data_IF_599752902494
#
_entry.id   IF_599752902494
#
_cell.length_a   1.000
_cell.length_b   1.000
_cell.length_c   1.000
_cell.angle_alpha   90.00
_cell.angle_beta   90.00
_cell.angle_gamma   90.00
#
_symmetry.space_group_name_H-M   'P 1'
#
loop_
_entity.id
_entity.type
_entity.pdbx_description
1 polymer ?
#
# COMPACT_ATOMS: atom_id res chain seq x y z
N UNK A 1 -28.92 -7.96 -11.25
CA UNK A 1 -27.81 -7.94 -10.04
C UNK A 1 -27.74 -7.03 -9.38
N UNK A 2 -27.84 -7.39 -8.19
CA UNK A 2 -26.88 -6.17 -7.20
C UNK A 2 -25.78 -5.95 -7.59
N UNK A 3 -25.21 -4.58 -8.13
CA UNK A 3 -23.54 -4.66 -7.94
C UNK A 3 -22.55 -4.63 -6.35
N UNK A 4 -23.48 -4.78 -5.53
CA UNK A 4 -23.01 -4.82 -4.16
C UNK A 4 -21.83 -5.92 -4.40
N UNK A 5 -22.12 -7.25 -4.37
CA UNK A 5 -21.45 -8.80 -3.73
C UNK A 5 -19.88 -8.28 -5.18
N UNK A 6 -20.03 -7.72 -6.06
CA UNK A 6 -18.80 -7.26 -6.82
C UNK A 6 -18.18 -6.18 -6.71
N UNK A 7 -18.87 -5.24 -6.46
CA UNK A 7 -17.94 -4.26 -5.37
C UNK A 7 -17.19 -4.33 -4.01
N UNK A 8 -17.21 -5.12 -3.42
CA UNK A 8 -16.95 -4.88 -1.90
C UNK A 8 -16.07 -6.07 -2.22
N UNK A 9 -16.22 -7.30 -3.14
CA UNK A 9 -15.20 -8.07 -3.67
C UNK A 9 -13.90 -7.81 -3.79
N UNK A 10 -14.59 -6.61 -4.79
CA UNK A 10 -13.32 -6.21 -5.58
C UNK A 10 -12.60 -5.06 -4.30
N UNK A 11 -13.23 -4.48 -3.63
CA UNK A 11 -12.40 -3.24 -2.77
C UNK A 11 -11.86 -4.29 -1.62
N UNK A 12 -12.23 -5.04 -1.07
CA UNK A 12 -11.47 -5.86 -0.11
C UNK A 12 -10.27 -6.69 -0.83
N UNK A 13 -10.21 -7.44 -2.64
CA UNK A 13 -9.47 -7.77 -2.80
C UNK A 13 -8.08 -7.04 -2.75
N UNK A 14 -8.69 -5.85 -3.38
CA UNK A 14 -7.75 -4.85 -3.87
C UNK A 14 -6.74 -4.14 -2.37
N UNK A 15 -7.78 -4.19 -1.08
CA UNK A 15 -7.18 -4.42 0.12
C UNK A 15 -6.16 -5.53 0.34
N UNK A 16 -6.50 -6.65 0.25
CA UNK A 16 -5.55 -7.76 0.77
C UNK A 16 -4.49 -7.47 0.13
N UNK A 17 -4.47 -7.60 -1.37
CA UNK A 17 -2.93 -7.33 -2.37
C UNK A 17 -2.06 -6.37 -1.89
N UNK A 18 -2.48 -5.14 -1.74
CA UNK A 18 -1.46 -4.34 -1.25
C UNK A 18 -1.37 -4.10 0.20
N UNK A 19 -2.10 -4.41 1.11
CA UNK A 19 -2.10 -4.37 2.95
C UNK A 19 -0.55 -5.92 2.72
N UNK A 20 -1.41 -6.52 2.53
CA UNK A 20 -0.83 -8.47 2.28
C UNK A 20 0.39 -8.49 1.62
N UNK A 21 0.70 -7.70 0.67
CA UNK A 21 2.06 -7.30 -0.13
C UNK A 21 3.23 -6.80 1.01
N UNK A 22 2.79 -5.48 1.26
CA UNK A 22 3.36 -4.98 2.17
C UNK A 22 3.91 -5.82 3.54
N UNK A 23 2.53 -6.41 4.21
CA UNK A 23 3.19 -7.73 4.91
C UNK A 23 4.03 -7.81 4.43
N UNK A 24 4.16 -9.52 3.84
CA UNK A 24 4.71 -9.79 3.03
C UNK A 24 6.32 -9.49 3.31
N UNK A 25 6.45 -8.27 2.39
CA UNK A 25 7.65 -7.82 2.23
C UNK A 25 8.18 -7.28 3.49
N UNK A 26 7.65 -6.88 4.39
CA UNK A 26 8.60 -6.07 5.18
C UNK A 26 8.93 -7.92 6.45
N UNK A 27 7.77 -8.26 6.74
CA UNK A 27 7.88 -10.01 7.75
C UNK A 27 8.69 -10.33 6.89
N UNK A 28 8.43 -11.28 6.16
CA UNK A 28 9.43 -12.01 5.40
C UNK A 28 10.35 -12.19 4.54
N UNK A 29 10.28 -11.21 3.38
CA UNK A 29 11.30 -10.68 2.44
C UNK A 29 12.34 -9.88 2.54
N UNK A 30 11.73 -8.75 3.50
CA UNK A 30 13.08 -7.81 4.38
C UNK A 30 14.19 -8.89 5.00
N UNK A 31 14.16 -9.54 5.96
CA UNK A 31 14.52 -10.08 7.16
C UNK A 31 15.75 -11.43 5.84
N UNK A 32 15.33 -11.66 5.41
CA UNK A 32 15.74 -12.99 4.84
C UNK A 32 16.45 -12.48 3.59
N UNK A 33 15.98 -11.08 2.85
CA UNK A 33 16.96 -10.78 2.09
C UNK A 33 18.42 -9.84 2.65
N UNK A 34 18.28 -9.64 3.81
CA UNK A 34 19.22 -9.20 4.57
C UNK A 34 20.29 -9.80 5.05
N UNK A 35 19.58 -11.26 5.48
CA UNK A 35 20.74 -12.24 5.75
C UNK A 35 21.10 -13.21 4.82
N UNK A 36 20.95 -13.37 4.13
CA UNK A 36 21.16 -13.82 2.82
C UNK A 36 21.88 -13.27 1.74
N UNK A 37 21.83 -12.50 1.48
CA UNK A 37 22.56 -11.30 0.42
C UNK A 37 23.29 -10.49 1.03
N UNK A 38 24.29 -10.60 -0.07
CA UNK A 38 25.11 -9.01 0.51
C UNK A 38 24.66 -8.10 -0.13
N UNK A 39 25.04 -6.98 0.60
CA UNK A 39 24.35 -5.34 0.04
C UNK A 39 24.08 -5.33 -1.14
N UNK A 40 24.96 -5.01 -2.35
CA UNK A 40 25.10 -5.07 -3.45
C UNK A 40 24.42 -5.85 -4.58
N UNK A 41 24.58 -7.25 -3.89
CA UNK A 41 22.45 -7.93 -4.18
C UNK A 41 21.15 -7.65 -3.90
N UNK A 42 21.70 -6.98 -2.72
CA UNK A 42 19.81 -5.99 -2.23
C UNK A 42 19.31 -5.29 -2.92
N UNK A 43 20.21 -4.33 -3.21
CA UNK A 43 19.47 -3.17 -4.41
C UNK A 43 18.59 -3.70 -5.57
N UNK A 44 19.52 -4.53 -6.10
CA UNK A 44 18.54 -4.54 -7.49
C UNK A 44 17.64 -5.70 -7.23
N UNK A 45 17.57 -7.06 -5.76
CA UNK A 45 16.58 -7.78 -5.93
C UNK A 45 14.81 -6.39 -5.09
N UNK A 46 15.65 -5.29 -4.53
CA UNK A 46 14.05 -4.83 -4.18
C UNK A 46 13.67 -3.75 -5.15
N UNK A 47 14.48 -3.44 -6.39
CA UNK A 47 14.39 -2.27 -7.17
C UNK A 47 13.25 -3.25 -8.08
N UNK A 48 13.53 -4.84 -8.29
CA UNK A 48 12.79 -5.37 -8.83
C UNK A 48 11.65 -5.92 -8.19
N UNK A 49 11.93 -6.37 -6.90
CA UNK A 49 10.57 -6.24 -6.60
C UNK A 49 9.59 -5.42 -6.63
N UNK A 50 9.91 -4.34 -6.60
CA UNK A 50 8.95 -2.89 -6.07
C UNK A 50 8.41 -3.00 -8.01
N UNK A 51 9.43 -2.99 -8.74
CA UNK A 51 9.08 -3.25 -10.44
C UNK A 51 7.60 -4.12 -10.49
N UNK A 52 8.15 -5.28 -9.97
CA UNK A 52 6.69 -6.02 -9.96
C UNK A 52 5.42 -6.18 -9.03
N UNK A 53 5.29 -5.81 -7.78
CA UNK A 53 4.47 -5.11 -7.07
C UNK A 53 3.72 -3.82 -7.21
N UNK A 54 4.48 -2.25 -7.93
CA UNK A 54 4.12 -1.14 -7.43
C UNK A 54 2.56 -1.13 -9.12
N UNK A 55 2.62 -2.19 -10.26
CA UNK A 55 1.65 -2.28 -10.47
C UNK A 55 0.27 -2.68 -10.00
N UNK A 56 0.34 -3.64 -9.11
CA UNK A 56 -0.50 -3.95 -8.26
C UNK A 56 -1.09 -2.96 -7.37
N UNK A 57 -0.52 -1.80 -6.64
CA UNK A 57 -0.50 -1.39 -6.03
C UNK A 57 -1.30 -0.02 -6.55
N UNK A 58 -0.83 0.31 -8.03
CA UNK A 58 -2.01 1.10 -8.56
C UNK A 58 -2.62 1.15 -8.98
N UNK A 59 -3.28 -0.13 -9.01
CA UNK A 59 -4.64 -0.54 -9.44
C UNK A 59 -5.13 -1.17 -8.25
N UNK A 60 -4.72 -1.04 -7.02
CA UNK A 60 -5.46 -1.03 -5.88
C UNK A 60 -5.80 0.72 -5.51
N UNK A 61 -4.69 1.69 -5.40
CA UNK A 61 -4.98 2.68 -5.56
C UNK A 61 -6.20 3.28 -6.41
N UNK A 62 -6.43 2.85 -7.73
CA UNK A 62 -7.75 3.12 -8.43
C UNK A 62 -8.83 2.52 -7.81
N UNK A 63 -8.87 1.42 -7.71
CA UNK A 63 -10.30 0.11 -6.96
C UNK A 63 -10.06 0.90 -5.92
N UNK A 64 -9.68 1.00 -5.00
CA UNK A 64 -9.92 1.03 -3.32
C UNK A 64 -11.27 2.68 -3.61
N UNK A 65 -10.56 3.46 -4.09
CA UNK A 65 -11.61 4.89 -3.97
C UNK A 65 -12.96 4.98 -5.05
N UNK A 66 -12.60 3.99 -6.18
CA UNK A 66 -13.88 4.13 -7.08
C UNK A 66 -15.03 2.89 -6.58
N UNK A 67 -14.46 1.80 -6.07
CA UNK A 67 -15.58 0.96 -5.39
C UNK A 67 -16.06 1.44 -4.06
N UNK A 68 -15.10 2.35 -2.97
CA UNK A 68 -15.47 2.70 -1.82
C UNK A 68 -16.41 3.44 -2.42
N UNK A 69 -15.92 4.85 -2.75
CA UNK A 69 -17.30 5.98 -2.95
C UNK A 69 -18.57 5.41 -3.63
N UNK A 70 -18.37 4.40 -4.71
CA UNK A 70 -19.81 3.59 -5.21
C UNK A 70 -20.63 3.19 -4.15
N UNK A 71 -19.94 2.51 -3.26
CA UNK A 71 -20.83 2.04 -2.25
C UNK A 71 -21.28 2.76 -1.26
N UNK A 72 -20.27 4.00 -1.08
CA UNK A 72 -21.10 4.90 -0.33
C UNK A 72 -21.68 5.64 -0.39
N UNK A 73 -22.06 6.26 -1.49
CA UNK A 73 -23.25 6.76 -2.55
C UNK A 73 -24.18 5.54 -2.95
N UNK A 74 -23.99 4.92 -3.41
CA UNK A 74 -25.19 4.42 -3.76
C UNK A 74 -26.09 3.21 -2.92
N UNK A 75 -25.06 2.77 -1.68
CA UNK A 75 -25.79 1.86 -0.97
C UNK A 75 -25.89 2.82 0.67
N UNK A 76 -25.28 3.11 1.07
CA UNK A 76 -24.98 4.11 2.46
C UNK A 76 -25.71 5.52 2.49
N UNK A 77 -26.34 5.98 1.51
CA UNK A 77 -26.51 7.01 1.16
C UNK A 77 -26.20 8.53 1.34
N UNK A 78 -24.67 8.40 0.86
CA UNK A 78 -23.69 9.17 0.53
C UNK A 78 -23.01 9.75 2.26
N UNK A 79 -22.14 11.14 2.26
CA UNK A 79 -21.36 10.96 3.37
C UNK A 79 -22.14 11.79 4.78
N UNK A 80 -23.46 11.94 4.72
CA UNK A 80 -24.02 12.53 6.18
C UNK A 80 -24.82 11.35 6.91
N UNK A 81 -24.75 10.19 5.93
CA UNK A 81 -25.34 9.02 6.87
C UNK A 81 -24.38 7.88 6.93
N UNK A 82 -22.82 7.88 6.95
CA UNK A 82 -22.06 7.53 6.67
C UNK A 82 -21.43 7.14 8.40
N UNK A 83 -21.16 6.32 9.02
CA UNK A 83 -20.75 5.94 10.03
C UNK A 83 -18.96 6.67 10.67
N UNK A 84 -18.63 7.01 11.98
CA UNK A 84 -17.82 7.71 12.08
C UNK A 84 -16.57 6.93 11.29
N UNK A 85 -16.05 5.75 11.52
CA UNK A 85 -15.30 4.61 10.99
C UNK A 85 -15.22 4.77 9.39
N UNK A 86 -16.93 4.82 8.77
CA UNK A 86 -16.06 5.39 7.49
C UNK A 86 -15.45 6.49 7.06
N UNK A 87 -15.36 7.86 7.73
CA UNK A 87 -14.68 9.16 7.58
C UNK A 87 -13.40 8.63 8.30
N UNK A 88 -13.20 7.90 8.93
CA UNK A 88 -11.43 7.53 9.47
C UNK A 88 -11.03 6.52 8.62
N UNK A 89 -11.98 5.50 7.91
CA UNK A 89 -11.39 4.97 6.47
C UNK A 89 -10.69 5.41 5.57
N UNK A 90 -11.40 6.59 5.05
CA UNK A 90 -11.64 7.47 3.71
C UNK A 90 -10.07 8.09 4.37
N UNK A 91 -9.94 9.13 4.96
CA UNK A 91 -8.81 9.59 5.56
C UNK A 91 -7.67 8.64 5.62
N UNK A 92 -7.73 7.93 6.43
CA UNK A 92 -6.27 6.92 6.16
C UNK A 92 -6.55 6.45 4.94
N UNK A 93 -6.67 5.94 4.36
CA UNK A 93 -6.69 5.77 3.32
C UNK A 93 -6.44 6.65 2.04
N UNK A 94 -6.88 7.72 2.02
CA UNK A 94 -6.19 8.61 1.67
C UNK A 94 -4.89 9.18 1.80
N UNK A 95 -4.16 9.28 3.10
CA UNK A 95 -2.85 9.40 3.36
C UNK A 95 -2.05 8.04 3.27
N UNK A 96 -2.32 7.13 2.92
CA UNK A 96 -1.77 5.76 2.66
C UNK A 96 -1.60 5.84 0.89
N UNK A 97 -2.35 6.40 0.18
CA UNK A 97 -2.22 6.58 -1.11
C UNK A 97 -1.07 7.77 -1.43
N UNK A 98 -1.61 9.01 -1.01
CA UNK A 98 0.00 9.34 -0.68
C UNK A 98 1.15 9.59 -0.13
N UNK A 99 1.35 8.46 1.10
CA UNK A 99 2.50 8.11 1.33
C UNK A 99 3.12 7.28 -0.07
N UNK A 100 2.17 6.31 -0.26
CA UNK A 100 2.71 5.28 -2.01
C UNK A 100 3.10 6.32 -3.26
N UNK A 101 1.97 7.44 -3.04
CA UNK A 101 2.58 8.40 -4.34
C UNK A 101 4.14 8.95 -4.34
N UNK A 102 4.33 9.64 -3.28
CA UNK A 102 5.49 10.40 -3.06
C UNK A 102 6.63 8.82 -2.95
N UNK A 103 6.64 7.27 -2.29
CA UNK A 103 7.45 6.06 -2.34
C UNK A 103 7.85 6.20 -3.99
N UNK A 104 6.51 6.45 -4.97
CA UNK A 104 6.69 6.37 -6.14
C UNK A 104 7.20 6.75 -7.08
N UNK A 105 7.06 8.44 -6.62
CA UNK A 105 7.91 9.24 -7.48
C UNK A 105 9.17 9.58 -7.15
N UNK A 106 9.22 9.86 -5.95
CA UNK A 106 10.58 10.45 -5.38
C UNK A 106 11.60 9.21 -5.46
N UNK A 107 11.50 8.38 -4.18
CA UNK A 107 12.08 7.52 -3.55
C UNK A 107 12.88 6.24 -4.50
N UNK A 108 11.71 5.56 -5.47
CA UNK A 108 11.89 4.19 -5.67
C UNK A 108 12.28 5.00 -7.06
N UNK A 109 12.29 6.18 -8.15
CA UNK A 109 13.02 6.62 -9.16
C UNK A 109 14.70 6.62 -8.61
N UNK A 110 14.74 7.02 -7.77
CA UNK A 110 16.42 7.47 -7.36
C UNK A 110 16.81 6.06 -7.07
N UNK A 111 16.25 5.21 -6.30
CA UNK A 111 16.91 3.83 -6.68
C UNK A 111 17.27 3.24 -7.35
N UNK A 112 15.99 3.24 -8.54
CA UNK A 112 16.44 2.86 -9.58
C UNK A 112 17.33 3.14 -10.66
N UNK A 113 17.83 4.50 -10.82
CA UNK A 113 18.66 5.33 -11.10
C UNK A 113 20.27 5.08 -10.29
N UNK A 114 20.04 4.77 -9.01
CA UNK A 114 20.98 4.34 -8.45
C UNK A 114 22.10 3.02 -8.74
N UNK A 115 20.69 2.06 -8.55
CA UNK A 115 21.22 0.93 -8.61
C UNK A 115 21.90 0.57 -10.60
N UNK A 116 20.73 1.23 -11.14
CA UNK A 116 21.49 1.78 -12.79
C UNK A 116 23.08 2.08 -12.94
N UNK A 117 23.06 3.10 -12.23
CA UNK A 117 24.54 3.80 -11.69
C UNK A 117 25.64 2.83 -11.36
N UNK A 118 25.29 2.12 -10.40
CA UNK A 118 26.43 0.96 -9.37
C UNK A 118 26.35 2.17 -8.03
N UNK A 119 25.70 2.83 -8.25
CA UNK A 119 25.83 4.03 -7.02
C UNK A 119 25.00 2.71 -5.84
N UNK A 120 25.88 2.51 -5.08
CA UNK A 120 25.15 1.72 -3.91
C UNK A 120 25.21 2.49 -2.72
N UNK A 121 25.86 3.18 -2.21
CA UNK A 121 25.60 4.37 -1.25
C UNK A 121 24.42 5.22 -1.39
N UNK A 122 24.16 5.81 -2.43
CA UNK A 122 22.96 6.32 -2.93
C UNK A 122 21.79 5.56 -2.88
N UNK A 123 21.63 4.51 -3.62
CA UNK A 123 20.68 3.22 -3.44
C UNK A 123 20.82 2.94 -1.98
N UNK A 124 21.25 2.82 -1.33
CA UNK A 124 20.55 1.95 0.45
C UNK A 124 20.21 3.07 0.69
N UNK A 125 20.67 5.00 0.92
CA UNK A 125 19.85 5.63 1.45
C UNK A 125 18.32 5.90 1.24
N UNK A 126 18.25 5.64 -0.35
CA UNK A 126 16.91 5.79 -1.18
C UNK A 126 16.03 4.23 -0.70
N UNK A 127 16.56 3.00 -0.27
CA UNK A 127 15.63 1.97 0.03
C UNK A 127 15.65 1.86 1.50
N UNK A 128 16.14 2.81 2.36
CA UNK A 128 16.14 3.40 3.53
C UNK A 128 15.00 4.16 4.05
N UNK A 129 14.56 5.08 2.85
CA UNK A 129 13.57 5.63 2.87
C UNK A 129 12.42 5.16 2.60
N UNK A 130 12.50 4.71 1.53
CA UNK A 130 11.03 3.39 0.95
C UNK A 130 10.60 2.65 1.95
N UNK A 131 11.65 1.85 2.85
CA UNK A 131 11.51 0.86 4.05
C UNK A 131 10.69 2.08 5.22
N UNK A 132 11.27 2.89 5.51
CA UNK A 132 10.44 3.91 6.70
C UNK A 132 9.22 4.37 6.43
N UNK A 133 9.06 4.88 4.74
CA UNK A 133 7.40 4.80 4.59
C UNK A 133 6.23 3.79 4.23
N UNK A 134 6.82 2.66 3.77
CA UNK A 134 6.42 1.58 3.67
C UNK A 134 5.90 0.76 5.26
N UNK A 135 7.05 0.44 5.81
CA UNK A 135 6.40 0.69 7.65
C UNK A 135 5.17 1.46 8.36
N UNK A 136 5.22 2.90 7.90
CA UNK A 136 4.44 3.91 7.98
C UNK A 136 2.71 3.38 7.52
N UNK A 137 2.96 3.20 6.22
CA UNK A 137 1.82 2.60 5.61
C UNK A 137 1.14 1.46 5.70
N UNK A 138 1.95 0.52 6.32
CA UNK A 138 1.25 -0.62 6.49
C UNK A 138 0.78 -0.88 7.86
N UNK A 139 1.55 0.11 9.08
CA UNK A 139 0.84 -0.15 10.13
C UNK A 139 -0.37 0.77 9.92
N UNK A 140 -0.37 2.06 9.50
CA UNK A 140 -2.05 2.58 8.59
C UNK A 140 -2.50 1.73 8.41
N UNK A 141 -2.57 0.78 7.51
CA UNK A 141 -3.18 -0.26 6.59
C UNK A 141 -3.83 -1.45 8.03
N UNK A 142 -2.76 -1.59 8.72
CA UNK A 142 -3.51 -2.67 9.80
C UNK A 142 -4.46 -1.99 11.06
N UNK A 143 -3.82 -0.75 11.07
CA UNK A 143 -5.28 -0.45 12.11
C UNK A 143 -6.84 -0.22 11.15
N UNK A 144 -6.53 0.24 9.87
CA UNK A 144 -7.21 0.71 8.83
C UNK A 144 -8.14 -0.83 9.11
N UNK A 145 -7.56 -1.85 8.80
CA UNK A 145 -8.61 -2.89 9.07
C UNK A 145 -9.11 -3.52 10.63
N UNK A 146 -8.35 -3.18 11.64
CA UNK A 146 -9.12 -3.28 12.72
C UNK A 146 -10.46 -2.07 12.85
N UNK A 147 -10.10 -0.88 12.06
CA UNK A 147 -11.16 0.27 12.43
C UNK A 147 -12.95 -0.21 11.42
N UNK A 148 -12.03 -0.63 10.43
CA UNK A 148 -13.81 -1.02 9.57
C UNK A 148 -14.03 -2.45 10.12
N UNK A 149 -13.24 -3.50 10.33
CA UNK A 149 -14.08 -4.69 11.51
C UNK A 149 -14.70 -4.04 12.56
N UNK A 150 -13.94 -3.67 13.43
CA UNK A 150 -14.98 -2.97 14.46
C UNK A 150 -15.78 -2.08 14.50
N UNK A 151 -15.81 -1.14 13.42
CA UNK A 151 -16.67 -0.33 13.34
C UNK A 151 -18.13 -0.91 12.88
N UNK A 152 -18.42 -2.10 12.32
CA UNK A 152 -19.48 -2.96 12.13
C UNK A 152 -20.66 -3.50 13.47
N UNK A 153 -19.70 -3.37 14.69
CA UNK A 153 -20.55 -3.80 16.05
C UNK A 153 -20.04 -2.93 16.78
N UNK A 154 -19.66 -1.52 16.79
CA UNK A 154 -19.67 -0.11 17.59
C UNK A 154 -20.81 0.93 16.58
#
# INVERSE_FOLDING_TARGET
MTLMPVLISLHLLAAVVWIGGMFFAWMALRPVAASLLEPPLRLPLWSQTFAKFFPWVWLAVILLPVTGYWMLFDVFGGMGRAGMHIHLMQGIGWLMILLFMHVFFAPYKRLRRAVAAGDWPAGGQQLAIIRKLIGINLTLGLVLVVIVAAGRYL
#
